data_IF_306725088818
#
_entry.id   IF_306725088818
#
_cell.length_a   1.000
_cell.length_b   1.000
_cell.length_c   1.000
_cell.angle_alpha   90.00
_cell.angle_beta   90.00
_cell.angle_gamma   90.00
#
_symmetry.space_group_name_H-M   'P 1'
#
loop_
_entity.id
_entity.type
_entity.pdbx_description
1 polymer ?
#
# COMPACT_ATOMS: atom_id res chain seq x y z
N UNK A 1 0.09 18.05 8.81
CA UNK A 1 0.67 17.44 9.03
C UNK A 1 -0.78 16.01 8.44
N UNK A 2 -1.87 16.07 9.23
CA UNK A 2 -2.97 15.49 9.40
C UNK A 2 -3.61 16.08 8.25
N UNK A 3 -3.80 15.29 6.95
CA UNK A 3 -4.77 15.05 6.13
C UNK A 3 -6.02 14.87 5.92
N UNK A 4 -6.56 14.61 5.12
CA UNK A 4 -8.05 14.02 4.97
C UNK A 4 -8.27 12.25 5.59
N UNK A 5 -7.18 11.91 4.47
CA UNK A 5 -6.94 10.61 5.01
C UNK A 5 -5.94 9.60 5.45
N UNK A 6 -4.70 10.40 5.38
CA UNK A 6 -3.49 9.80 6.23
C UNK A 6 -2.71 11.28 7.21
N UNK A 7 -2.03 10.69 7.52
CA UNK A 7 -0.62 11.85 8.33
C UNK A 7 0.38 11.25 8.00
N UNK A 8 1.33 12.88 6.86
CA UNK A 8 1.89 12.97 6.00
C UNK A 8 2.96 13.92 6.40
N UNK A 9 4.50 14.08 6.52
CA UNK A 9 5.35 15.34 6.44
C UNK A 9 6.56 15.12 6.13
N UNK A 10 7.54 15.77 6.02
CA UNK A 10 9.02 15.57 5.55
C UNK A 10 9.67 15.71 6.91
N UNK A 11 10.33 14.19 6.66
CA UNK A 11 11.40 13.88 7.80
C UNK A 11 12.95 14.65 8.19
N UNK A 12 13.43 15.26 7.14
CA UNK A 12 15.07 15.50 6.54
C UNK A 12 14.84 17.56 7.21
N UNK A 13 13.46 18.06 7.80
CA UNK A 13 12.86 19.09 8.45
C UNK A 13 12.45 19.21 9.32
N UNK A 14 12.06 17.81 10.24
CA UNK A 14 11.44 17.21 11.76
C UNK A 14 10.03 18.04 11.78
N UNK A 15 9.22 17.22 10.53
CA UNK A 15 7.50 17.69 10.51
C UNK A 15 7.64 16.51 11.24
N UNK A 16 7.94 15.86 10.38
CA UNK A 16 7.13 14.56 11.85
C UNK A 16 8.50 13.22 11.45
N UNK A 17 8.68 13.45 13.04
CA UNK A 17 9.71 12.76 13.83
C UNK A 17 9.00 12.07 15.04
N UNK A 18 9.90 10.92 15.49
CA UNK A 18 9.60 10.04 16.70
C UNK A 18 9.10 9.89 17.51
N UNK A 19 9.14 11.76 18.32
CA UNK A 19 8.20 12.12 19.25
C UNK A 19 6.78 12.14 19.21
N UNK A 20 6.58 12.89 17.59
CA UNK A 20 5.23 12.82 17.22
C UNK A 20 4.32 11.46 16.66
N UNK A 21 5.21 11.28 15.87
CA UNK A 21 4.80 9.37 16.05
C UNK A 21 4.71 8.47 17.08
N UNK A 22 5.25 8.91 18.00
CA UNK A 22 5.12 7.64 19.32
C UNK A 22 3.78 8.11 19.91
N UNK A 23 3.09 9.65 19.91
CA UNK A 23 1.99 10.35 20.37
C UNK A 23 0.93 9.97 19.47
N UNK A 24 1.30 9.65 18.59
CA UNK A 24 0.49 8.92 17.50
C UNK A 24 -0.39 7.45 17.29
N UNK A 25 0.90 6.79 17.90
CA UNK A 25 0.65 5.32 18.29
C UNK A 25 -0.11 5.48 19.41
N UNK A 26 0.64 6.00 20.83
CA UNK A 26 -0.73 5.90 21.91
C UNK A 26 -1.91 6.44 21.43
N UNK A 27 -2.43 7.38 20.61
CA UNK A 27 -3.75 7.79 20.49
C UNK A 27 -4.35 7.38 19.60
N UNK A 28 -3.77 6.46 18.61
CA UNK A 28 -4.54 5.56 17.62
C UNK A 28 -5.03 4.08 18.63
N UNK A 29 -4.15 3.30 19.27
CA UNK A 29 -3.94 2.54 20.34
C UNK A 29 -5.30 2.86 20.74
N UNK A 30 -5.33 3.99 21.92
CA UNK A 30 -6.57 4.38 23.25
C UNK A 30 -7.65 5.05 22.17
N UNK A 31 -8.38 5.35 20.77
CA UNK A 31 -8.88 5.77 20.00
C UNK A 31 -9.72 4.80 19.88
N UNK A 32 -8.88 3.49 18.91
CA UNK A 32 -9.14 1.87 18.90
C UNK A 32 -9.80 1.13 19.95
N UNK A 33 -9.39 1.53 20.95
CA UNK A 33 -9.65 0.67 21.78
C UNK A 33 -8.84 -1.11 21.84
N UNK A 34 -8.46 -0.89 21.07
CA UNK A 34 -7.84 -2.86 20.42
C UNK A 34 -7.12 -3.44 21.41
N UNK A 35 -6.94 -4.54 21.47
CA UNK A 35 -6.10 -5.20 22.10
C UNK A 35 -4.39 -5.36 21.47
N UNK A 36 -4.20 -5.04 20.28
CA UNK A 36 -3.39 -5.46 19.11
C UNK A 36 -3.72 -4.35 18.16
N UNK A 37 -2.86 -4.24 17.19
CA UNK A 37 -2.64 -3.62 16.20
C UNK A 37 -1.34 -4.21 15.04
N UNK A 38 -1.96 -3.96 13.69
CA UNK A 38 -0.84 -4.60 13.15
C UNK A 38 -0.16 -3.51 12.48
N UNK A 39 1.38 -3.59 12.38
CA UNK A 39 1.78 -2.48 11.66
C UNK A 39 3.02 -3.38 10.83
N UNK A 40 3.03 -2.39 9.70
CA UNK A 40 3.93 -2.36 8.57
C UNK A 40 4.85 -1.09 8.68
N UNK A 41 5.78 -1.09 7.34
CA UNK A 41 6.82 0.09 7.34
C UNK A 41 6.68 -0.25 5.79
N UNK A 42 7.19 0.53 5.40
CA UNK A 42 7.87 0.73 3.31
C UNK A 42 9.54 0.66 3.36
N UNK A 43 10.70 0.99 2.38
CA UNK A 43 11.45 0.51 2.40
C UNK A 43 12.28 2.44 2.59
N UNK A 44 11.74 3.04 2.97
CA UNK A 44 12.34 4.11 3.43
C UNK A 44 13.81 4.15 4.22
N UNK A 45 14.43 5.08 4.40
CA UNK A 45 15.44 5.10 5.85
C UNK A 45 15.22 5.27 7.06
N UNK A 46 14.38 6.25 7.23
CA UNK A 46 13.57 6.60 8.25
C UNK A 46 12.02 5.76 8.75
N UNK A 47 11.32 4.89 7.88
CA UNK A 47 10.48 4.08 7.93
C UNK A 47 10.61 2.89 9.65
N UNK A 48 11.80 2.29 10.10
CA UNK A 48 11.51 1.54 10.93
C UNK A 48 12.25 2.62 11.68
N UNK A 49 12.68 3.45 12.12
CA UNK A 49 12.42 4.66 13.69
C UNK A 49 10.97 4.50 13.81
N UNK A 50 10.31 5.53 12.67
CA UNK A 50 9.37 5.88 12.89
C UNK A 50 8.13 4.94 13.36
N UNK A 51 8.38 3.20 12.83
CA UNK A 51 7.50 2.18 13.04
C UNK A 51 8.04 1.95 14.96
N UNK A 52 9.42 1.47 14.88
CA UNK A 52 9.89 1.53 16.37
C UNK A 52 8.72 2.37 17.23
N UNK A 53 9.26 3.92 17.01
CA UNK A 53 8.60 4.58 18.02
C UNK A 53 6.66 4.88 18.06
N UNK A 54 5.98 4.20 16.90
CA UNK A 54 5.06 4.32 16.71
C UNK A 54 3.78 2.87 17.77
N UNK A 55 5.11 2.30 17.10
CA UNK A 55 4.87 0.53 18.16
C UNK A 55 5.28 0.45 20.00
N UNK A 56 6.17 1.87 20.48
CA UNK A 56 6.24 2.40 21.40
C UNK A 56 4.89 2.77 22.15
N UNK A 57 4.53 4.05 21.42
CA UNK A 57 3.38 4.45 21.44
C UNK A 57 1.99 3.82 21.98
N UNK A 58 1.76 2.41 20.96
CA UNK A 58 0.44 1.77 20.76
C UNK A 58 1.19 0.86 22.53
N UNK A 59 2.51 0.19 22.72
CA UNK A 59 2.69 -0.33 23.86
C UNK A 59 2.53 0.70 25.11
N UNK A 60 2.38 1.71 25.15
CA UNK A 60 2.85 2.45 26.02
C UNK A 60 1.04 2.51 27.02
N UNK A 61 0.11 2.28 26.04
CA UNK A 61 -0.96 1.80 26.66
C UNK A 61 -1.82 0.63 26.86
N UNK A 62 -1.30 -0.15 26.88
CA UNK A 62 -0.79 -1.69 27.14
C UNK A 62 -1.85 -2.62 25.98
N UNK A 63 -1.84 -1.85 24.77
CA UNK A 63 -1.55 -2.54 23.48
C UNK A 63 -0.61 -3.26 22.88
N UNK A 64 -1.08 -4.75 22.17
CA UNK A 64 0.08 -5.52 21.65
C UNK A 64 0.88 -4.63 19.87
N UNK A 65 1.47 -4.94 19.42
CA UNK A 65 1.84 -4.87 17.89
C UNK A 65 1.82 -6.13 17.60
N UNK A 66 1.58 -6.53 16.70
CA UNK A 66 1.81 -7.40 15.81
C UNK A 66 2.82 -6.60 14.28
N UNK A 67 4.01 -6.95 14.42
CA UNK A 67 4.99 -6.02 13.88
C UNK A 67 5.07 -7.32 11.89
N UNK A 68 4.37 -6.35 11.04
CA UNK A 68 4.97 -7.23 9.62
C UNK A 68 5.97 -6.98 9.17
N UNK A 69 7.13 -6.00 9.63
CA UNK A 69 8.23 -5.74 8.58
C UNK A 69 8.70 -4.89 7.63
N UNK A 70 9.16 -4.82 7.05
CA UNK A 70 8.95 -4.19 5.87
C UNK A 70 8.37 -4.85 4.63
N UNK A 71 7.02 -3.99 4.55
CA UNK A 71 5.91 -4.71 3.61
C UNK A 71 5.36 -3.53 2.60
N UNK A 72 4.24 -4.19 1.44
CA UNK A 72 3.51 -3.41 0.92
C UNK A 72 2.10 -2.96 1.61
N UNK A 73 1.89 -1.85 1.54
CA UNK A 73 0.40 -1.14 2.10
C UNK A 73 -0.75 -2.33 2.08
N UNK A 74 -0.99 -3.14 0.67
CA UNK A 74 -1.91 -3.80 0.93
C UNK A 74 -1.77 -5.24 1.59
N UNK A 75 -0.53 -5.24 1.98
CA UNK A 75 -0.06 -6.31 2.94
C UNK A 75 -0.44 -6.45 4.49
N UNK A 76 -0.41 -4.64 4.94
CA UNK A 76 -1.11 -4.44 6.44
C UNK A 76 -2.65 -4.31 5.97
N UNK A 77 -3.48 -3.96 4.89
CA UNK A 77 -4.67 -4.45 4.57
C UNK A 77 -5.20 -5.60 4.75
N UNK A 78 -4.59 -6.50 4.24
CA UNK A 78 -4.77 -7.85 4.50
C UNK A 78 -4.59 -8.94 5.87
N UNK A 79 -3.15 -8.37 6.22
CA UNK A 79 -3.36 -8.43 8.03
C UNK A 79 -4.81 -8.31 8.79
N UNK A 80 -4.82 -6.65 8.57
CA UNK A 80 -5.88 -6.13 9.57
C UNK A 80 -7.07 -7.37 9.04
N UNK A 81 -7.68 -7.59 8.07
CA UNK A 81 -8.87 -8.08 7.63
C UNK A 81 -8.63 -9.56 8.33
N UNK A 82 -7.95 -10.35 7.77
CA UNK A 82 -7.25 -11.96 8.34
C UNK A 82 -7.13 -11.67 9.75
N UNK A 83 -7.01 -10.98 10.37
CA UNK A 83 -6.56 -11.00 11.95
C UNK A 83 -7.60 -10.72 12.65
N UNK A 84 -8.57 -9.54 12.39
CA UNK A 84 -9.55 -9.03 12.36
C UNK A 84 -9.15 -7.81 13.59
N UNK A 85 -8.39 -6.79 13.47
CA UNK A 85 -6.96 -5.98 13.78
C UNK A 85 -7.19 -4.42 13.33
N UNK A 86 -7.03 -3.68 13.87
CA UNK A 86 -6.59 -2.59 13.03
C UNK A 86 -5.08 -2.65 13.02
N UNK A 87 -4.94 -1.65 11.66
CA UNK A 87 -3.47 -1.97 10.92
C UNK A 87 -2.88 -0.25 10.76
N UNK A 88 -1.58 -0.24 10.80
CA UNK A 88 -1.07 1.02 10.66
C UNK A 88 0.05 0.65 9.77
N UNK A 89 0.03 1.20 8.63
CA UNK A 89 1.17 1.63 7.65
C UNK A 89 2.12 2.63 7.81
N UNK A 90 3.47 2.25 8.24
CA UNK A 90 4.35 3.40 7.91
C UNK A 90 4.98 4.05 6.51
N UNK A 91 4.27 5.16 5.78
CA UNK A 91 4.93 4.94 4.29
C UNK A 91 4.47 6.77 3.89
N UNK A 92 5.25 7.16 2.58
CA UNK A 92 4.82 8.13 1.72
C UNK A 92 4.54 7.87 0.59
N UNK A 93 4.46 6.46 0.30
CA UNK A 93 3.49 6.10 -0.77
C UNK A 93 4.96 6.22 -2.42
N UNK A 94 3.90 7.84 -3.12
CA UNK A 94 5.01 7.89 -4.21
C UNK A 94 5.85 9.40 -4.20
N UNK A 95 5.58 9.63 -2.75
CA UNK A 95 6.12 10.90 -2.83
C UNK A 95 8.03 10.92 -2.13
N UNK A 96 8.38 11.75 -2.37
CA UNK A 96 10.15 12.01 -2.51
C UNK A 96 11.03 11.52 -1.39
N UNK A 97 11.98 10.81 -1.24
CA UNK A 97 12.74 9.69 -0.20
C UNK A 97 12.68 10.92 1.07
N UNK A 98 12.62 11.82 1.24
CA UNK A 98 12.32 13.66 2.54
C UNK A 98 11.31 13.24 2.82
N UNK A 99 10.27 12.54 2.10
CA UNK A 99 8.94 12.51 3.17
C UNK A 99 8.67 11.13 4.02
N UNK A 100 7.56 11.23 4.88
CA UNK A 100 7.01 9.89 5.28
C UNK A 100 5.62 10.32 5.64
N UNK A 101 5.04 9.22 6.23
CA UNK A 101 3.48 9.51 6.38
C UNK A 101 3.20 7.91 7.49
N UNK A 102 2.34 8.44 7.82
CA UNK A 102 0.96 7.18 8.51
C UNK A 102 -0.18 7.13 7.83
N UNK A 103 -0.45 5.85 7.11
CA UNK A 103 -1.73 5.22 7.00
C UNK A 103 -2.54 4.69 7.90
N UNK A 104 -3.71 4.81 8.53
CA UNK A 104 -4.35 3.93 9.59
C UNK A 104 -5.56 3.23 9.03
N UNK A 105 -5.90 2.26 9.59
CA UNK A 105 -7.11 1.30 8.82
C UNK A 105 -7.90 0.79 10.27
N UNK A 106 -9.20 0.91 10.43
CA UNK A 106 -10.01 0.27 11.36
C UNK A 106 -9.69 -1.44 11.43
N UNK A 107 -10.59 -1.96 11.75
CA UNK A 107 -10.97 -3.85 11.86
C UNK A 107 -11.38 -4.36 10.50
N UNK A 108 -10.58 -5.08 9.68
CA UNK A 108 -10.94 -5.35 8.86
C UNK A 108 -10.60 -4.66 7.57
N UNK A 109 -9.71 -3.59 7.60
CA UNK A 109 -9.05 -2.49 6.80
C UNK A 109 -10.19 -1.86 6.53
N UNK A 110 -10.89 -1.00 7.24
CA UNK A 110 -12.08 -0.29 7.46
C UNK A 110 -11.40 1.16 7.52
N UNK A 111 -11.40 1.84 6.07
CA UNK A 111 -10.33 3.11 5.99
C UNK A 111 -10.97 4.10 7.19
N UNK A 112 -10.17 5.03 7.63
CA UNK A 112 -10.06 5.88 8.84
C UNK A 112 -9.45 7.50 7.97
N UNK A 113 -10.52 8.32 7.85
CA UNK A 113 -10.59 9.87 7.52
C UNK A 113 -10.45 10.50 8.21
N UNK A 114 -10.71 11.84 7.87
CA UNK A 114 -11.32 13.24 8.72
C UNK A 114 -12.42 12.71 9.25
N UNK A 115 -13.61 12.53 8.46
CA UNK A 115 -14.33 12.30 9.10
C UNK A 115 -15.16 10.58 9.92
N UNK A 116 -14.26 9.73 10.02
CA UNK A 116 -14.21 8.66 10.49
C UNK A 116 -13.02 8.20 11.40
N UNK A 117 -12.52 9.54 12.02
CA UNK A 117 -11.89 9.07 13.47
C UNK A 117 -10.49 9.97 13.37
N UNK A 118 -9.75 10.28 12.33
CA UNK A 118 -8.44 10.42 11.91
C UNK A 118 -8.65 12.45 12.93
N UNK A 119 -9.68 13.02 12.83
CA UNK A 119 -9.57 13.93 13.50
C UNK A 119 -9.83 13.75 14.77
N UNK A 120 -10.47 12.81 15.24
CA UNK A 120 -10.18 12.67 16.60
C UNK A 120 -9.08 12.16 17.54
N UNK A 121 -8.49 11.42 16.42
CA UNK A 121 -6.89 10.96 17.06
C UNK A 121 -6.67 11.79 17.25
N UNK A 122 -6.18 12.85 15.86
CA UNK A 122 -5.41 14.27 15.97
C UNK A 122 -5.84 15.01 17.53
N UNK A 123 -6.74 14.99 18.18
CA UNK A 123 -7.21 15.80 19.36
C UNK A 123 -6.41 15.13 20.24
N UNK A 124 -6.33 13.50 20.19
CA UNK A 124 -5.66 12.79 21.16
C UNK A 124 -4.20 13.50 21.26
N UNK A 125 -3.50 13.42 20.02
CA UNK A 125 -2.21 13.78 20.17
C UNK A 125 -1.94 14.86 20.56
N UNK A 126 -3.17 16.06 20.51
CA UNK A 126 -3.13 17.15 21.14
C UNK A 126 -3.28 17.44 22.56
N UNK A 127 -4.08 16.29 23.27
CA UNK A 127 -4.08 16.55 24.36
C UNK A 127 -3.16 15.67 25.20
N UNK A 128 -2.75 14.77 24.49
CA UNK A 128 -1.69 13.97 25.04
C UNK A 128 -2.62 12.73 25.92
N UNK A 129 -2.05 11.42 25.21
CA UNK A 129 -2.45 10.42 25.68
C UNK A 129 -1.23 9.40 26.91
N UNK A 130 -2.07 9.84 28.14
CA UNK A 130 -0.79 9.41 29.19
C UNK A 130 -0.64 7.63 29.52
N UNK A 131 0.51 6.57 29.44
CA UNK A 131 0.39 5.73 29.36
C UNK A 131 -0.44 5.16 30.60
N UNK A 132 -0.63 3.88 30.40
CA UNK A 132 -1.83 2.80 31.17
C UNK A 132 -2.16 2.26 30.84
N UNK A 133 -1.86 1.22 32.49
CA UNK A 133 -1.71 -0.27 32.88
C UNK A 133 -0.46 -0.95 32.02
N UNK A 134 -0.35 -2.23 32.25
CA UNK A 134 1.08 -2.98 31.56
C UNK A 134 1.02 -2.70 30.55
N UNK A 135 2.65 -2.22 29.95
CA UNK A 135 2.87 -2.45 28.46
C UNK A 135 2.66 -3.51 28.02
N UNK A 136 2.17 -3.20 26.44
CA UNK A 136 2.06 -3.85 25.73
C UNK A 136 3.29 -4.57 24.66
N UNK A 137 3.12 -5.61 24.20
CA UNK A 137 4.55 -6.64 23.39
C UNK A 137 4.36 -6.00 22.13
N UNK A 138 5.83 -6.67 21.45
CA UNK A 138 5.51 -6.94 20.14
C UNK A 138 6.12 -7.75 19.54
N UNK A 139 5.11 -8.50 18.88
CA UNK A 139 5.55 -9.74 18.28
C UNK A 139 5.98 -9.66 16.92
N UNK A 140 6.59 -10.23 16.07
CA UNK A 140 6.94 -10.49 14.85
C UNK A 140 6.06 -11.38 14.02
N UNK A 141 5.71 -11.01 13.36
CA UNK A 141 4.71 -11.55 12.01
C UNK A 141 5.13 -11.85 10.79
N UNK A 142 5.75 -12.92 10.22
CA UNK A 142 5.73 -13.46 9.14
C UNK A 142 4.36 -13.34 7.85
N UNK A 143 3.75 -12.57 7.74
CA UNK A 143 2.94 -12.41 6.93
C UNK A 143 2.47 -12.46 5.52
N UNK A 144 3.66 -12.40 4.87
CA UNK A 144 3.96 -12.73 3.19
C UNK A 144 3.58 -14.08 2.74
N UNK A 145 3.88 -14.91 2.88
CA UNK A 145 3.45 -16.59 2.65
C UNK A 145 1.92 -16.13 2.45
N UNK A 146 1.15 -16.10 3.31
CA UNK A 146 -0.28 -15.89 3.59
C UNK A 146 -1.33 -14.82 2.61
N UNK A 147 -0.39 -13.62 2.63
CA UNK A 147 -0.87 -12.95 1.55
C UNK A 147 -0.30 -12.83 0.11
N UNK A 148 0.18 -13.69 -0.29
CA UNK A 148 0.99 -14.68 -1.60
C UNK A 148 -0.39 -15.87 -2.20
N UNK A 149 -0.59 -16.56 -0.92
CA UNK A 149 -1.57 -17.49 -0.62
C UNK A 149 -3.30 -16.60 -1.54
N UNK A 150 -3.13 -15.74 -0.44
CA UNK A 150 -4.78 -14.85 -0.53
C UNK A 150 -4.76 -14.65 -2.14
N UNK A 151 -3.58 -13.27 -2.30
CA UNK A 151 -3.81 -13.28 -3.77
C UNK A 151 -3.96 -14.11 -5.00
N UNK A 152 -3.27 -15.80 -4.71
CA UNK A 152 -3.55 -16.40 -5.69
C UNK A 152 -5.17 -16.92 -5.59
N UNK A 153 -5.68 -16.94 -4.36
CA UNK A 153 -7.85 -17.14 -4.68
C UNK A 153 -8.16 -16.26 -5.22
N UNK A 154 -7.78 -14.83 -5.08
CA UNK A 154 -8.60 -14.25 -5.52
C UNK A 154 -8.55 -14.35 -6.97
N UNK A 155 -7.47 -14.59 -7.43
CA UNK A 155 -6.79 -14.11 -9.17
C UNK A 155 -6.91 -15.90 -9.22
N UNK A 156 -7.35 -17.04 -9.83
CA UNK A 156 -7.45 -18.23 -9.94
C UNK A 156 -6.17 -18.21 -10.98
N UNK A 157 -5.02 -18.72 -10.59
CA UNK A 157 -3.84 -18.62 -11.38
C UNK A 157 -4.35 -19.65 -12.61
N UNK A 158 -4.79 -20.45 -12.36
CA UNK A 158 -5.12 -21.47 -13.78
C UNK A 158 -5.89 -20.63 -15.24
N UNK A 159 -6.28 -19.86 -14.60
CA UNK A 159 -7.13 -18.78 -15.50
C UNK A 159 -5.82 -17.98 -16.19
N UNK A 160 -4.68 -17.43 -16.05
CA UNK A 160 -3.49 -16.96 -16.35
C UNK A 160 -2.77 -17.10 -17.29
N UNK A 161 -2.75 -16.73 -18.64
CA UNK A 161 -1.96 -17.53 -19.93
C UNK A 161 -0.79 -17.07 -19.41
N UNK A 162 0.20 -18.04 -20.71
CA UNK A 162 1.38 -17.65 -20.16
C UNK A 162 2.38 -16.37 -20.93
N UNK A 163 2.34 -15.28 -19.92
CA UNK A 163 2.11 -14.32 -20.92
C UNK A 163 3.77 -14.02 -20.16
N UNK A 164 4.37 -13.10 -21.19
CA UNK A 164 5.71 -12.17 -21.08
C UNK A 164 5.11 -10.82 -20.30
N UNK A 165 5.79 -10.36 -19.14
CA UNK A 165 4.97 -9.57 -18.18
C UNK A 165 6.66 -8.36 -17.30
N UNK A 166 6.55 -7.89 -17.75
CA UNK A 166 7.76 -6.65 -17.32
C UNK A 166 6.98 -5.83 -15.76
N UNK A 167 7.92 -6.11 -14.80
CA UNK A 167 6.93 -5.44 -13.56
C UNK A 167 7.87 -4.30 -13.21
N UNK A 168 7.94 -3.08 -12.98
CA UNK A 168 8.93 -2.23 -12.58
C UNK A 168 8.57 -1.75 -11.02
N UNK A 169 9.22 -1.88 -10.28
CA UNK A 169 8.67 -2.07 -8.62
C UNK A 169 9.81 -0.76 -8.43
N UNK A 170 10.44 0.38 -8.46
CA UNK A 170 10.61 1.50 -8.59
C UNK A 170 11.43 1.58 -7.33
N UNK A 171 12.49 0.57 -7.17
CA UNK A 171 13.15 0.05 -6.08
C UNK A 171 11.85 0.26 -4.50
N UNK A 172 10.43 0.33 -4.48
CA UNK A 172 9.67 0.34 -3.84
C UNK A 172 9.56 -1.23 -2.93
N UNK A 173 8.28 -1.39 -2.48
CA UNK A 173 7.93 -2.32 -1.77
C UNK A 173 7.13 -3.81 -2.63
N UNK A 174 6.96 -3.25 -3.83
CA UNK A 174 6.41 -4.53 -5.48
C UNK A 174 7.38 -5.66 -4.97
N UNK A 175 8.61 -5.55 -4.97
CA UNK A 175 9.10 -7.21 -5.04
C UNK A 175 9.13 -7.93 -3.52
N UNK A 176 8.78 -7.08 -2.56
CA UNK A 176 8.19 -8.22 -1.45
C UNK A 176 7.24 -9.69 -1.95
N UNK A 177 6.50 -9.45 -2.80
CA UNK A 177 5.24 -10.11 -2.94
C UNK A 177 5.21 -10.40 -4.91
N UNK A 178 6.06 -9.61 -5.39
CA UNK A 178 5.30 -9.78 -7.27
C UNK A 178 6.53 -11.16 -7.78
N UNK A 179 7.77 -11.22 -6.99
CA UNK A 179 8.68 -12.83 -7.36
C UNK A 179 7.95 -13.97 -7.00
N UNK A 180 7.44 -14.04 -5.63
CA UNK A 180 6.73 -15.24 -4.96
C UNK A 180 5.77 -15.61 -5.68
N UNK A 181 4.91 -14.42 -6.09
CA UNK A 181 3.22 -14.36 -6.94
C UNK A 181 3.82 -15.11 -8.28
N UNK A 182 4.47 -14.53 -9.10
CA UNK A 182 5.38 -14.89 -10.42
C UNK A 182 5.49 -16.55 -10.31
N UNK A 183 6.40 -17.07 -8.86
CA UNK A 183 7.01 -18.28 -9.31
C UNK A 183 5.61 -19.31 -9.24
N UNK A 184 4.20 -18.83 -9.07
CA UNK A 184 3.33 -19.84 -8.94
C UNK A 184 2.67 -19.31 -10.28
N UNK A 185 2.62 -18.91 -11.07
CA UNK A 185 2.01 -17.59 -12.44
C UNK A 185 2.47 -19.06 -13.72
N UNK A 186 1.75 -18.81 -14.61
CA UNK A 186 2.16 -19.96 -15.85
C UNK A 186 3.24 -18.34 -16.97
N UNK A 187 2.69 -16.95 -16.09
CA UNK A 187 3.14 -15.76 -17.17
C UNK A 187 4.95 -15.70 -16.72
N UNK A 188 5.49 -15.42 -17.07
CA UNK A 188 7.18 -15.17 -16.78
C UNK A 188 7.40 -13.09 -16.35
N UNK A 189 8.02 -13.22 -15.06
CA UNK A 189 8.41 -12.31 -15.18
C UNK A 189 9.99 -11.83 -15.78
N UNK A 190 9.62 -10.09 -15.99
CA UNK A 190 10.70 -9.74 -16.30
C UNK A 190 11.08 -8.25 -15.38
N UNK A 191 11.30 -8.64 -14.65
CA UNK A 191 12.09 -7.99 -13.25
C UNK A 191 12.54 -6.21 -13.17
N UNK A 192 12.26 -4.97 -13.28
CA UNK A 192 12.79 -3.83 -12.87
C UNK A 192 12.71 -3.26 -11.46
N UNK A 193 14.02 -3.00 -11.34
CA UNK A 193 14.06 -2.25 -9.83
C UNK A 193 13.32 -2.74 -8.62
N UNK A 194 13.31 -3.88 -8.48
CA UNK A 194 12.40 -5.34 -7.73
C UNK A 194 12.93 -4.93 -6.40
N UNK A 195 14.08 -5.09 -6.13
CA UNK A 195 14.80 -4.83 -4.76
C UNK A 195 14.48 -3.18 -3.92
N UNK A 196 14.00 -3.36 -2.85
CA UNK A 196 13.56 -2.22 -1.84
C UNK A 196 14.63 -1.43 -1.66
N UNK A 197 14.72 -0.17 -2.28
CA UNK A 197 15.70 0.64 -1.86
C UNK A 197 14.88 2.55 -1.59
N UNK A 198 14.82 3.05 -0.49
CA UNK A 198 13.59 3.86 0.29
C UNK A 198 14.98 5.19 -0.51
N UNK A 199 16.12 5.06 -1.13
CA UNK A 199 16.26 6.28 -1.92
C UNK A 199 16.41 6.59 -3.47
N UNK A 200 15.28 5.89 -3.92
CA UNK A 200 14.79 5.48 -5.30
C UNK A 200 15.56 5.81 -6.05
N UNK A 201 16.99 5.36 -6.23
CA UNK A 201 18.29 5.35 -7.21
C UNK A 201 17.85 5.69 -8.65
N UNK A 202 17.56 4.40 -8.97
CA UNK A 202 16.95 4.77 -10.41
C UNK A 202 15.43 5.47 -11.00
N UNK A 203 14.63 5.79 -10.76
CA UNK A 203 13.80 7.25 -11.09
C UNK A 203 12.93 6.66 -9.83
N UNK A 204 12.25 8.14 -9.29
CA UNK A 204 10.96 8.40 -7.97
C UNK A 204 10.02 6.94 -7.98
N UNK A 205 9.36 6.64 -7.49
CA UNK A 205 8.49 5.34 -7.17
C UNK A 205 7.00 6.30 -7.56
N UNK A 206 6.92 6.67 -8.60
CA UNK A 206 5.61 7.58 -8.73
C UNK A 206 5.44 7.55 -10.66
N UNK A 207 4.86 6.66 -10.92
CA UNK A 207 4.00 6.15 -12.09
C UNK A 207 3.07 7.18 -12.66
N UNK A 208 3.02 7.83 -12.10
CA UNK A 208 1.93 9.18 -12.56
C UNK A 208 2.78 10.13 -13.47
N UNK A 209 3.93 10.30 -13.17
CA UNK A 209 4.97 10.93 -14.06
C UNK A 209 5.34 10.45 -14.80
N UNK A 210 5.24 10.65 -16.19
CA UNK A 210 5.75 9.86 -17.89
C UNK A 210 7.34 9.36 -17.94
N UNK A 211 8.04 10.20 -17.24
CA UNK A 211 9.59 10.35 -17.31
C UNK A 211 10.11 9.23 -16.02
N UNK A 212 8.96 8.83 -14.85
CA UNK A 212 9.32 7.59 -14.09
C UNK A 212 8.96 6.25 -14.98
N UNK A 213 8.40 6.33 -16.08
CA UNK A 213 8.10 5.05 -16.49
C UNK A 213 8.82 4.65 -17.82
N UNK A 214 9.72 5.63 -18.47
CA UNK A 214 10.59 5.41 -19.30
C UNK A 214 10.56 3.83 -19.78
N UNK A 215 11.83 3.41 -18.96
CA UNK A 215 12.67 2.40 -17.97
C UNK A 215 11.38 1.13 -18.65
N UNK A 216 10.54 0.84 -18.27
CA UNK A 216 9.25 0.33 -17.97
C UNK A 216 9.27 -0.16 -19.89
N UNK A 217 8.30 0.84 -20.38
CA UNK A 217 7.86 1.33 -21.65
C UNK A 217 9.07 0.73 -22.09
N UNK A 218 10.42 0.96 -22.33
CA UNK A 218 11.49 0.14 -23.12
C UNK A 218 11.76 -0.53 -23.11
N UNK A 219 12.02 -1.67 -21.76
CA UNK A 219 12.03 -3.09 -21.47
C UNK A 219 10.66 -3.39 -21.82
N UNK A 220 9.17 -3.13 -22.33
CA UNK A 220 8.26 -3.79 -22.46
C UNK A 220 8.59 -3.78 -24.37
N UNK A 221 9.31 -2.71 -24.87
CA UNK A 221 8.99 -3.03 -26.64
C UNK A 221 10.57 -4.05 -27.05
N UNK A 222 11.47 -3.86 -26.17
CA UNK A 222 12.86 -4.61 -26.63
C UNK A 222 12.96 -6.07 -26.53
N UNK A 223 12.23 -6.45 -25.18
CA UNK A 223 11.73 -7.60 -24.84
C UNK A 223 10.53 -8.07 -25.76
N UNK A 224 9.85 -7.62 -26.61
CA UNK A 224 8.34 -7.90 -27.09
C UNK A 224 7.30 -8.66 -26.13
N UNK A 225 7.55 -8.05 -24.47
CA UNK A 225 6.60 -8.65 -23.47
C UNK A 225 5.02 -7.94 -23.76
N UNK A 226 3.71 -8.88 -23.74
CA UNK A 226 2.51 -9.05 -23.65
C UNK A 226 2.33 -7.93 -23.32
N UNK A 227 2.51 -6.95 -21.74
CA UNK A 227 2.42 -6.53 -20.82
C UNK A 227 3.54 -5.63 -19.50
N UNK A 228 3.40 -4.14 -19.60
CA UNK A 228 4.31 -4.01 -18.80
C UNK A 228 3.28 -3.46 -17.38
N UNK A 229 3.96 -3.48 -16.25
CA UNK A 229 3.36 -3.11 -14.51
C UNK A 229 4.10 -2.20 -14.01
N UNK A 230 3.82 -0.61 -13.75
CA UNK A 230 4.75 0.08 -12.67
C UNK A 230 3.99 0.00 -11.23
N UNK A 231 4.26 -0.23 -10.49
CA UNK A 231 3.99 0.31 -8.61
C UNK A 231 4.59 1.34 -8.35
N UNK A 232 3.48 2.11 -7.57
CA UNK A 232 4.05 2.98 -6.78
C UNK A 232 5.13 2.82 -5.73
N UNK A 233 5.43 3.30 -4.38
CA UNK A 233 6.24 3.15 -3.25
C UNK A 233 5.87 1.96 -2.70
N UNK A 234 4.98 2.49 -2.41
CA UNK A 234 4.09 1.22 -1.43
C UNK A 234 3.34 0.19 -1.99
N UNK A 235 3.64 0.02 -3.46
CA UNK A 235 2.87 -0.39 -4.04
C UNK A 235 1.25 -0.84 -3.55
N UNK A 236 0.23 0.17 -3.54
CA UNK A 236 -0.85 0.32 -3.46
C UNK A 236 -1.50 0.78 -4.81
N UNK A 237 -0.65 1.23 -5.96
CA UNK A 237 -1.41 1.66 -7.04
C UNK A 237 -0.51 0.85 -8.02
N UNK A 238 -0.83 0.19 -9.46
CA UNK A 238 -0.36 -0.36 -10.39
C UNK A 238 -1.08 0.64 -11.52
N UNK A 239 0.09 1.02 -12.65
CA UNK A 239 -0.18 1.58 -13.63
C UNK A 239 0.61 0.74 -14.89
N UNK A 240 -0.16 0.30 -15.85
CA UNK A 240 -0.46 -1.00 -16.99
C UNK A 240 0.57 -0.16 -18.46
N UNK A 241 0.98 -1.19 -18.75
CA UNK A 241 1.77 -0.79 -20.69
C UNK A 241 1.65 -1.70 -21.35
N UNK A 242 0.85 -1.44 -22.79
CA UNK A 242 0.40 -1.91 -23.59
C UNK A 242 1.58 -3.08 -23.89
N UNK A 243 1.59 -4.04 -25.10
CA UNK A 243 2.59 -4.70 -26.11
C UNK A 243 3.25 -3.43 -26.79
N UNK A 244 2.58 -2.52 -27.01
CA UNK A 244 3.06 -1.39 -27.72
C UNK A 244 4.25 -0.13 -27.16
N UNK A 245 4.01 -0.37 -25.50
CA UNK A 245 4.40 0.59 -24.58
C UNK A 245 4.10 1.78 -24.33
N UNK A 246 2.32 1.81 -24.96
CA UNK A 246 1.26 2.45 -24.69
C UNK A 246 0.62 2.63 -22.90
N UNK A 247 0.95 3.81 -22.06
CA UNK A 247 0.28 3.81 -21.19
C UNK A 247 -1.38 3.66 -20.79
N UNK A 248 -1.52 2.84 -19.94
CA UNK A 248 -3.20 2.95 -19.49
C UNK A 248 -3.47 3.91 -18.86
N UNK A 249 -4.48 4.38 -19.66
CA UNK A 249 -5.60 5.83 -18.17
C UNK A 249 -6.11 4.64 -17.11
N UNK A 250 -6.29 5.40 -16.08
CA UNK A 250 -6.94 4.84 -14.63
C UNK A 250 -8.30 4.65 -14.88
N UNK A 251 -8.54 5.65 -16.25
CA UNK A 251 -10.16 4.91 -16.39
C UNK A 251 -10.11 4.04 -17.45
N UNK A 252 -9.37 3.51 -18.66
CA UNK A 252 -9.24 2.62 -19.13
C UNK A 252 -8.95 1.23 -18.04
N UNK A 253 -7.58 1.52 -17.83
CA UNK A 253 -8.05 0.38 -16.50
C UNK A 253 -9.34 0.02 -15.33
N UNK A 254 -10.12 1.44 -14.80
CA UNK A 254 -11.00 1.00 -14.47
C UNK A 254 -12.23 0.28 -15.19
N UNK A 255 -12.48 0.84 -16.80
CA UNK A 255 -13.51 -0.19 -17.55
C UNK A 255 -13.08 -1.25 -17.61
N UNK A 256 -11.95 -1.63 -17.54
CA UNK A 256 -11.18 -3.30 -17.95
C UNK A 256 -11.85 -4.07 -17.05
N UNK A 257 -11.75 -3.43 -15.87
CA UNK A 257 -11.76 -4.25 -14.39
C UNK A 257 -13.07 -4.52 -14.13
N UNK A 258 -14.05 -3.20 -14.43
CA UNK A 258 -15.43 -3.20 -14.20
C UNK A 258 -16.28 -4.05 -15.00
N UNK A 259 -15.46 -4.34 -16.71
CA UNK A 259 -16.28 -5.69 -17.32
C UNK A 259 -15.89 -7.00 -16.98
N UNK A 260 -14.80 -6.91 -16.64
CA UNK A 260 -14.32 -8.40 -16.03
C UNK A 260 -15.38 -8.56 -14.97
N UNK A 261 -15.80 -7.79 -13.88
CA UNK A 261 -16.98 -8.37 -12.35
C UNK A 261 -18.10 -8.29 -13.56
N UNK A 262 -18.46 -7.32 -14.37
CA UNK A 262 -19.97 -7.37 -14.58
C UNK A 262 -19.97 -9.04 -15.39
N UNK A 263 -19.53 -9.31 -16.02
CA UNK A 263 -19.40 -10.42 -17.00
C UNK A 263 -19.80 -11.70 -15.55
N UNK A 264 -18.91 -11.34 -15.10
CA UNK A 264 -19.26 -12.78 -13.50
C UNK A 264 -20.39 -12.12 -12.71
N UNK A 265 -20.64 -11.37 -11.94
CA UNK A 265 -21.73 -10.47 -11.56
C UNK A 265 -23.05 -9.65 -12.66
N UNK A 266 -23.65 -9.90 -13.23
CA UNK A 266 -24.44 -9.55 -14.04
C UNK A 266 -25.38 -8.31 -13.13
N UNK A 267 -25.43 -6.79 -13.65
CA UNK A 267 -26.48 -5.84 -12.51
C UNK A 267 -25.67 -5.79 -11.55
N UNK A 268 -24.23 -5.95 -11.54
CA UNK A 268 -23.70 -5.37 -10.21
C UNK A 268 -23.37 -3.54 -10.45
N UNK A 269 -23.51 -3.40 -9.56
CA UNK A 269 -23.15 -1.61 -9.35
C UNK A 269 -21.33 -1.52 -8.97
N UNK A 270 -21.27 -0.95 -10.13
CA UNK A 270 -20.00 -0.09 -10.17
C UNK A 270 -19.87 1.53 -9.71
N UNK A 271 -19.16 1.60 -8.41
CA UNK A 271 -18.79 2.82 -7.83
C UNK A 271 -17.35 3.35 -8.57
N UNK A 272 -17.47 4.55 -9.58
CA UNK A 272 -16.57 5.59 -9.55
C UNK A 272 -16.13 6.70 -9.18
N UNK A 273 -14.92 7.08 -8.99
CA UNK A 273 -14.84 8.39 -9.02
C UNK A 273 -15.53 9.83 -9.78
N UNK A 274 -15.68 10.84 -9.19
CA UNK A 274 -15.89 12.56 -10.55
C UNK A 274 -15.09 12.54 -11.58
N UNK A 275 -13.18 12.09 -11.38
CA UNK A 275 -12.95 12.37 -12.66
C UNK A 275 -12.51 11.38 -13.39
N UNK A 276 -13.32 10.24 -12.78
CA UNK A 276 -13.09 9.16 -14.21
C UNK A 276 -13.93 9.52 -15.43
N UNK A 277 -13.38 9.53 -16.75
CA UNK A 277 -13.35 9.43 -18.07
C UNK A 277 -15.17 8.93 -18.27
N UNK A 278 -16.06 9.39 -18.86
CA UNK A 278 -17.34 8.93 -19.48
C UNK A 278 -17.21 7.96 -19.63
N UNK A 279 -15.94 7.42 -20.45
CA UNK A 279 -16.06 6.44 -21.00
C UNK A 279 -16.68 4.82 -20.34
N UNK A 280 -16.15 5.33 -18.61
CA UNK A 280 -16.84 4.39 -17.86
C UNK A 280 -17.79 3.74 -17.59
N UNK A 281 -18.43 4.79 -16.90
CA UNK A 281 -19.88 4.73 -17.15
C UNK A 281 -20.59 4.18 -18.27
N UNK A 282 -20.11 4.36 -19.53
CA UNK A 282 -20.71 4.10 -21.27
C UNK A 282 -20.68 2.90 -21.27
N UNK A 283 -19.35 2.23 -21.09
CA UNK A 283 -18.85 0.80 -20.90
C UNK A 283 -19.80 -0.09 -20.37
N UNK A 284 -20.27 0.50 -18.69
CA UNK A 284 -20.89 -0.15 -17.87
C UNK A 284 -22.56 -0.51 -17.85
N UNK A 285 -23.08 0.36 -19.02
CA UNK A 285 -24.78 0.59 -19.55
C UNK A 285 -24.66 -0.39 -20.56
N UNK A 286 -23.39 -0.47 -21.49
CA UNK A 286 -23.85 -1.50 -22.59
C UNK A 286 -24.11 -2.94 -22.15
#
# INVERSE_FOLDING_TARGET
MFKAYDIRGRVDTGELDEPLVLDVGAAFASWSGADRIAVGYDCRPSSPGLAAALSAGINSVGCDVDALGAVPTDLVYFASGRDRVPGVMITASHNPAGYNGIKLCGVGAAPIGSDSGLTDIKQLVIDGVPPSGPKGSVHQVDAVPDYVDHLLRIVDPSNIAALDVVVDGGNGMAGIAVEKVFDRLAARLHGLYLEPDGTFPNHPANPLEPENVVDAIAAVRDSGADLGVAFDGDADRAFFIDDKGAILSGSTTTALVATWFLDRMPGASIVHNLITSRSVPEIITE
#
